data_IF_082357538859
#
_entry.id   IF_082357538859
#
_cell.length_a   1.000
_cell.length_b   1.000
_cell.length_c   1.000
_cell.angle_alpha   90.00
_cell.angle_beta   90.00
_cell.angle_gamma   90.00
#
_symmetry.space_group_name_H-M   'P 1'
#
loop_
_entity.id
_entity.type
_entity.pdbx_description
1 polymer ?
#
# COMPACT_ATOMS: atom_id res chain seq x y z
N UNK A 1 -21.03 3.12 14.68
CA UNK A 1 -20.75 3.53 12.74
C UNK A 1 -19.53 4.08 13.02
N UNK A 2 -18.34 3.52 13.29
CA UNK A 2 -16.81 4.21 13.13
C UNK A 2 -15.94 2.98 12.46
N UNK A 3 -16.33 1.91 12.16
CA UNK A 3 -15.24 0.74 11.57
C UNK A 3 -14.93 0.88 9.70
N UNK A 4 -15.71 1.81 9.42
CA UNK A 4 -15.69 2.24 8.09
C UNK A 4 -14.58 3.31 7.49
N UNK A 5 -14.02 4.05 8.01
CA UNK A 5 -12.81 4.79 7.38
C UNK A 5 -11.51 4.55 7.35
N UNK A 6 -10.96 3.83 8.56
CA UNK A 6 -9.63 3.04 8.84
C UNK A 6 -9.43 1.90 7.68
N UNK A 7 -10.89 0.86 7.16
CA UNK A 7 -10.51 0.35 6.46
C UNK A 7 -10.52 0.80 5.02
N UNK A 8 -11.24 1.45 4.57
CA UNK A 8 -10.96 2.45 3.43
C UNK A 8 -9.59 2.45 3.02
N UNK A 9 -9.03 3.35 4.37
CA UNK A 9 -8.04 4.30 3.89
C UNK A 9 -6.76 3.23 3.83
N UNK A 10 -6.73 1.91 4.77
CA UNK A 10 -5.82 0.95 4.52
C UNK A 10 -5.73 0.37 3.19
N UNK A 11 -7.36 0.30 2.41
CA UNK A 11 -7.81 -0.09 1.10
C UNK A 11 -7.12 0.51 -0.28
N UNK A 12 -7.19 2.16 0.41
CA UNK A 12 -6.87 3.25 -0.58
C UNK A 12 -5.22 3.41 -0.78
N UNK A 13 -4.16 3.29 0.26
CA UNK A 13 -2.76 3.14 0.50
C UNK A 13 -2.42 2.02 -0.52
N UNK A 14 -2.81 0.76 0.27
CA UNK A 14 -2.61 -0.55 -0.90
C UNK A 14 -2.77 -0.51 -2.34
N UNK A 15 -3.82 0.00 -2.59
CA UNK A 15 -3.85 0.14 -4.25
C UNK A 15 -3.28 1.12 -4.45
N UNK A 16 -2.90 2.51 -3.52
CA UNK A 16 -1.75 3.42 -4.36
C UNK A 16 -0.39 2.69 -4.58
N UNK A 17 0.40 2.02 -3.33
CA UNK A 17 1.20 1.14 -3.31
C UNK A 17 1.66 -0.04 -4.51
N UNK A 18 0.28 -0.94 -4.76
CA UNK A 18 0.17 -1.90 -5.99
C UNK A 18 0.33 -1.15 -7.44
N UNK A 19 -0.33 0.20 -7.50
CA UNK A 19 -0.29 0.84 -8.70
C UNK A 19 1.25 1.45 -9.34
N UNK A 20 1.59 1.95 -7.94
CA UNK A 20 3.51 2.41 -7.71
C UNK A 20 4.18 1.40 -8.26
N UNK A 21 3.84 -0.30 -7.77
CA UNK A 21 4.52 -0.96 -8.07
C UNK A 21 4.35 -1.40 -9.15
N UNK A 22 3.20 -1.55 -9.84
CA UNK A 22 2.90 -2.26 -11.41
C UNK A 22 3.30 -1.27 -12.17
N UNK A 23 3.28 0.21 -12.32
CA UNK A 23 3.40 1.17 -13.44
C UNK A 23 4.28 1.58 -13.52
N UNK A 24 5.46 1.89 -12.29
CA UNK A 24 7.13 2.33 -12.36
C UNK A 24 8.03 1.05 -12.16
N UNK A 25 7.15 -0.27 -11.88
CA UNK A 25 8.29 -1.21 -11.39
C UNK A 25 9.43 -0.76 -10.04
N UNK A 26 8.97 -0.12 -9.23
CA UNK A 26 8.94 0.22 -7.87
C UNK A 26 9.63 -0.66 -7.08
N UNK A 27 10.68 -0.80 -6.71
CA UNK A 27 11.07 -1.82 -5.34
C UNK A 27 10.38 -1.17 -4.11
N UNK A 28 10.11 -2.28 -3.08
CA UNK A 28 9.22 -1.98 -1.97
C UNK A 28 9.93 -1.35 -1.22
N UNK A 29 11.46 -0.66 -1.28
CA UNK A 29 11.96 0.48 -0.76
C UNK A 29 11.59 1.74 -1.10
N UNK A 30 11.45 2.04 -2.59
CA UNK A 30 11.44 2.95 -3.32
C UNK A 30 10.33 3.49 -2.78
N UNK A 31 8.96 2.63 -2.87
CA UNK A 31 7.56 2.98 -2.52
C UNK A 31 7.32 3.32 -0.70
N UNK A 32 8.53 2.53 -0.31
CA UNK A 32 8.38 3.24 1.15
C UNK A 32 9.21 4.55 1.43
N UNK A 33 10.42 4.98 0.97
CA UNK A 33 10.69 5.99 0.79
C UNK A 33 9.62 7.27 0.33
N UNK A 34 8.86 7.27 -0.84
CA UNK A 34 7.84 8.18 -1.30
C UNK A 34 6.60 8.17 -0.41
N UNK A 35 6.34 6.96 0.30
CA UNK A 35 5.22 7.44 1.39
C UNK A 35 6.08 8.15 2.56
N UNK A 36 7.04 7.96 2.88
CA UNK A 36 7.72 8.54 3.87
C UNK A 36 8.08 10.41 3.45
N UNK A 37 8.42 10.34 2.54
CA UNK A 37 8.23 11.93 1.93
C UNK A 37 7.17 12.56 1.93
N UNK A 38 5.95 11.88 1.79
CA UNK A 38 4.14 11.89 1.81
C UNK A 38 4.04 12.03 3.66
N UNK A 39 4.93 12.11 4.55
CA UNK A 39 4.93 11.97 6.20
C UNK A 39 3.57 10.65 6.34
N UNK A 40 3.97 9.66 5.54
CA UNK A 40 2.88 8.12 6.03
C UNK A 40 4.34 7.28 6.11
N UNK A 41 4.41 6.79 7.51
CA UNK A 41 5.51 5.86 7.40
C UNK A 41 4.68 4.51 7.73
N UNK A 42 5.10 3.56 6.13
CA UNK A 42 4.70 2.52 6.19
C UNK A 42 5.94 1.52 6.21
N UNK A 43 5.44 0.61 6.98
CA UNK A 43 6.07 -0.57 7.46
C UNK A 43 6.26 -1.30 6.03
N UNK A 44 7.45 -1.92 5.78
CA UNK A 44 7.49 -3.04 4.31
C UNK A 44 6.48 -4.09 4.61
N UNK A 45 6.70 -4.51 6.00
CA UNK A 45 5.38 -5.49 6.41
C UNK A 45 4.53 -5.41 6.02
N UNK A 46 4.00 -4.14 5.83
CA UNK A 46 2.50 -3.42 5.44
C UNK A 46 2.15 -3.60 4.46
N UNK A 47 3.20 -3.23 3.79
CA UNK A 47 2.99 -3.22 2.14
C UNK A 47 2.50 -4.67 1.60
N UNK A 48 3.80 -5.80 2.34
CA UNK A 48 3.63 -7.39 1.98
C UNK A 48 2.38 -7.78 2.58
N UNK A 49 1.41 -7.38 3.27
CA UNK A 49 0.37 -7.81 3.92
C UNK A 49 -0.66 -7.61 3.43
N UNK A 50 -0.98 -5.99 2.71
CA UNK A 50 -1.73 -5.49 1.34
C UNK A 50 -1.75 -5.97 0.23
N UNK A 51 0.16 -6.25 -0.29
CA UNK A 51 -0.09 -7.35 -1.52
C UNK A 51 -0.37 -8.33 -1.19
N UNK A 52 -0.47 -9.27 -0.31
CA UNK A 52 -1.56 -10.98 -0.02
C UNK A 52 -2.73 -10.53 0.11
N UNK A 53 -2.97 -9.81 1.11
CA UNK A 53 -4.52 -9.13 1.06
C UNK A 53 -5.11 -9.10 -0.36
N UNK A 54 -4.54 -8.25 -0.82
CA UNK A 54 -5.60 -7.41 -2.21
C UNK A 54 -4.96 -8.28 -3.38
N UNK A 55 -3.39 -9.04 -3.31
CA UNK A 55 -3.10 -9.62 -4.19
C UNK A 55 -3.93 -11.19 -4.84
N UNK A 56 -5.03 -11.55 -4.16
CA UNK A 56 -5.74 -12.13 -4.32
C UNK A 56 -7.17 -11.54 -5.51
N UNK A 57 -7.27 -10.44 -5.50
CA UNK A 57 -7.79 -9.77 -6.23
C UNK A 57 -7.50 -9.10 -7.12
N UNK A 58 -5.96 -9.37 -7.72
CA UNK A 58 -5.57 -9.38 -9.01
C UNK A 58 -4.79 -10.25 -9.63
N UNK A 59 -5.27 -11.84 -9.29
CA UNK A 59 -4.73 -13.32 -9.96
C UNK A 59 -6.34 -13.94 -10.26
#
# INVERSE_FOLDING_TARGET
MKYFKEKQFKQDIILVTIGYYCRFSLSYRDVSEIFKGHGISVHPTTVIHGVHEHGNLIY
#
